data_IF_361866450485
#
_entry.id   IF_361866450485
#
_cell.length_a   1.000
_cell.length_b   1.000
_cell.length_c   1.000
_cell.angle_alpha   90.00
_cell.angle_beta   90.00
_cell.angle_gamma   90.00
#
_symmetry.space_group_name_H-M   'P 1'
#
loop_
_entity.id
_entity.type
_entity.pdbx_description
1 polymer ?
#
# COMPACT_ATOMS: atom_id res chain seq x y z
N UNK A 1 -9.47 -32.13 -5.86
CA UNK A 1 -10.48 -31.51 -5.38
C UNK A 1 -11.62 -32.90 -5.28
N UNK A 2 -12.45 -33.63 -4.54
CA UNK A 2 -13.05 -34.31 -4.41
C UNK A 2 -14.49 -34.11 -3.96
N UNK A 3 -15.35 -35.22 -4.80
CA UNK A 3 -17.01 -34.67 -5.10
C UNK A 3 -17.37 -34.57 -3.52
N UNK A 4 -17.14 -35.03 -2.78
CA UNK A 4 -17.75 -34.97 -1.61
C UNK A 4 -17.37 -33.03 -1.05
N UNK A 5 -16.68 -32.89 -1.23
CA UNK A 5 -16.93 -31.04 -0.50
C UNK A 5 -17.61 -30.08 -1.58
N UNK A 6 -17.88 -30.24 -2.90
CA UNK A 6 -18.52 -29.99 -3.58
C UNK A 6 -20.03 -29.92 -2.80
N UNK A 7 -20.64 -31.09 -2.63
CA UNK A 7 -21.72 -31.44 -2.10
C UNK A 7 -21.63 -30.63 -0.49
N UNK A 8 -21.31 -30.43 0.08
CA UNK A 8 -21.28 -29.64 1.41
C UNK A 8 -21.10 -28.31 1.08
N UNK A 9 -20.21 -27.67 -0.28
CA UNK A 9 -20.36 -26.43 -0.06
C UNK A 9 -22.45 -25.82 -0.71
N UNK A 10 -22.77 -26.65 -1.94
CA UNK A 10 -24.29 -26.62 -2.07
C UNK A 10 -25.18 -26.70 -0.94
N UNK A 11 -24.56 -27.52 0.38
CA UNK A 11 -26.11 -27.60 1.43
C UNK A 11 -26.24 -26.63 2.31
N UNK A 12 -24.69 -25.46 1.82
CA UNK A 12 -24.89 -24.54 2.69
C UNK A 12 -25.75 -23.26 2.22
N UNK A 13 -25.24 -23.02 0.84
CA UNK A 13 -26.07 -22.12 0.42
C UNK A 13 -27.54 -22.60 0.22
N UNK A 14 -27.77 -23.42 -0.07
CA UNK A 14 -29.45 -23.95 0.27
C UNK A 14 -30.16 -23.71 1.55
N UNK A 15 -29.58 -23.40 2.74
CA UNK A 15 -29.87 -23.15 3.73
C UNK A 15 -30.83 -21.89 4.14
N UNK A 16 -32.06 -21.39 4.82
CA UNK A 16 -32.06 -20.07 5.02
C UNK A 16 -31.44 -19.12 5.66
N UNK A 17 -30.38 -20.25 6.33
CA UNK A 17 -29.21 -18.97 7.40
C UNK A 17 -28.03 -18.78 6.47
N UNK A 18 -27.90 -19.50 5.36
CA UNK A 18 -27.15 -18.58 4.54
C UNK A 18 -27.52 -18.03 3.09
N UNK A 19 -28.33 -18.18 2.53
CA UNK A 19 -29.07 -17.15 1.76
C UNK A 19 -28.85 -15.82 2.82
N UNK A 20 -29.81 -15.78 3.81
CA UNK A 20 -29.91 -14.73 4.82
C UNK A 20 -28.26 -14.03 5.06
N UNK A 21 -27.21 -14.50 5.03
CA UNK A 21 -25.92 -13.94 5.29
C UNK A 21 -25.21 -13.42 4.14
N UNK A 22 -25.68 -14.16 2.80
CA UNK A 22 -25.49 -13.54 1.64
C UNK A 22 -26.15 -12.25 1.48
N UNK A 23 -27.37 -12.21 1.68
CA UNK A 23 -28.05 -11.17 1.47
C UNK A 23 -27.63 -9.72 2.50
N UNK A 24 -27.44 -10.31 3.64
CA UNK A 24 -26.54 -9.60 4.94
C UNK A 24 -25.17 -8.67 4.34
N UNK A 25 -24.33 -9.66 4.01
CA UNK A 25 -23.32 -9.54 3.17
C UNK A 25 -23.22 -8.31 1.88
N UNK A 26 -24.42 -8.44 1.20
CA UNK A 26 -24.76 -7.91 0.29
C UNK A 26 -25.39 -6.48 0.02
N UNK A 27 -25.92 -6.54 1.06
CA UNK A 27 -26.90 -5.18 1.79
C UNK A 27 -25.87 -4.53 3.17
N UNK A 28 -24.71 -4.63 3.21
CA UNK A 28 -23.57 -4.26 4.06
C UNK A 28 -22.73 -3.53 3.00
N UNK A 29 -22.43 -4.72 1.60
CA UNK A 29 -21.89 -3.62 0.65
C UNK A 29 -22.44 -2.99 0.31
N UNK A 30 -23.93 -2.64 -0.04
CA UNK A 30 -24.46 -1.45 -0.50
C UNK A 30 -24.50 -0.32 0.67
N UNK A 31 -24.50 -0.15 2.14
CA UNK A 31 -24.23 0.32 2.57
C UNK A 31 -22.77 0.92 2.78
N UNK A 32 -21.78 0.19 2.53
CA UNK A 32 -20.88 0.66 2.59
C UNK A 32 -20.72 1.72 1.78
N UNK A 33 -21.19 1.25 0.33
CA UNK A 33 -20.99 2.12 -1.10
C UNK A 33 -21.80 2.94 -0.85
N UNK A 34 -22.72 3.36 0.02
CA UNK A 34 -23.88 4.67 -0.28
C UNK A 34 -23.10 5.70 0.51
N UNK A 35 -22.08 5.73 1.22
CA UNK A 35 -21.28 6.34 1.61
C UNK A 35 -19.95 6.73 0.35
N UNK A 36 -20.10 5.82 -0.62
CA UNK A 36 -18.90 6.09 -1.73
C UNK A 36 -19.04 7.21 -2.70
N UNK A 37 -18.26 8.31 -3.00
CA UNK A 37 -18.90 9.28 -3.63
C UNK A 37 -19.06 8.21 -5.23
N UNK A 38 -19.83 9.26 -5.88
CA UNK A 38 -20.01 8.58 -7.60
C UNK A 38 -18.56 8.60 -8.41
N UNK A 39 -18.31 8.21 -9.74
CA UNK A 39 -17.40 8.46 -10.25
C UNK A 39 -17.65 9.48 -11.08
N UNK A 40 -16.65 10.95 -10.62
CA UNK A 40 -16.13 11.63 -11.14
C UNK A 40 -15.28 11.77 -12.60
N UNK A 41 -15.50 12.87 -13.41
CA UNK A 41 -14.15 12.70 -14.31
C UNK A 41 -12.80 13.00 -13.72
N UNK A 42 -11.82 12.00 -13.78
CA UNK A 42 -10.49 11.85 -12.80
C UNK A 42 -9.51 12.38 -13.72
N UNK A 43 -8.57 12.85 -12.84
CA UNK A 43 -7.43 13.36 -13.76
C UNK A 43 -5.99 12.69 -13.32
N UNK A 44 -4.88 11.76 -14.56
CA UNK A 44 -4.23 11.18 -14.06
C UNK A 44 -2.70 11.72 -13.16
N UNK A 45 -1.79 11.96 -12.81
CA UNK A 45 -0.94 12.87 -12.39
C UNK A 45 0.53 11.60 -12.04
N UNK A 46 1.69 11.66 -12.13
CA UNK A 46 2.59 11.00 -11.64
C UNK A 46 3.62 11.89 -11.09
N UNK A 47 4.94 11.76 -10.97
CA UNK A 47 5.84 12.92 -10.09
C UNK A 47 6.55 13.54 -11.21
N UNK A 48 6.73 12.86 -12.38
CA UNK A 48 7.38 13.66 -13.16
C UNK A 48 8.90 13.50 -13.63
N UNK A 49 9.47 14.50 -13.86
CA UNK A 49 11.03 14.28 -14.06
C UNK A 49 11.72 15.04 -12.67
N UNK A 50 12.89 14.58 -11.61
CA UNK A 50 13.87 15.12 -11.11
C UNK A 50 14.26 16.80 -11.00
N UNK A 51 13.77 17.64 -10.24
CA UNK A 51 14.52 18.38 -10.45
C UNK A 51 15.71 19.46 -9.75
N UNK A 52 15.41 18.70 -8.75
CA UNK A 52 16.70 18.66 -7.16
C UNK A 52 16.24 18.07 -6.06
N UNK A 53 17.02 18.44 -5.28
CA UNK A 53 16.54 17.60 -3.39
C UNK A 53 17.50 18.84 -2.70
N UNK A 54 16.80 18.69 -1.17
CA UNK A 54 17.48 19.39 -0.59
C UNK A 54 17.60 18.38 0.90
N UNK A 55 18.66 18.25 1.11
CA UNK A 55 19.55 17.41 2.40
C UNK A 55 19.17 17.60 3.04
N UNK A 56 18.59 16.85 4.58
CA UNK A 56 17.93 16.95 6.22
C UNK A 56 18.73 15.89 6.50
N UNK A 57 18.46 15.76 8.10
CA UNK A 57 19.01 14.83 8.47
C UNK A 57 18.17 12.80 8.32
N UNK A 58 19.12 12.66 7.82
CA UNK A 58 18.38 10.79 7.69
C UNK A 58 18.16 10.95 6.13
N UNK A 59 18.23 12.10 5.36
CA UNK A 59 17.76 11.79 4.07
C UNK A 59 17.67 13.28 3.17
N UNK A 60 16.03 13.48 3.16
CA UNK A 60 16.03 15.15 2.46
C UNK A 60 15.08 14.97 1.60
N UNK A 61 14.53 16.09 0.92
CA UNK A 61 13.29 16.14 0.50
C UNK A 61 13.67 15.96 -1.43
N UNK A 62 13.23 15.40 -2.00
CA UNK A 62 13.81 15.52 -3.79
C UNK A 62 12.45 15.95 -4.00
N UNK A 63 12.02 17.04 -5.30
CA UNK A 63 11.70 17.74 -6.42
C UNK A 63 11.42 17.65 -7.40
N UNK A 64 10.30 17.04 -7.58
CA UNK A 64 9.79 16.38 -8.52
C UNK A 64 9.11 17.59 -9.82
N UNK A 65 8.75 17.94 -10.81
CA UNK A 65 8.08 18.63 -11.61
C UNK A 65 6.95 18.73 -11.39
N UNK A 66 5.73 17.83 -10.57
CA UNK A 66 4.71 17.29 -10.38
C UNK A 66 4.26 17.16 -8.81
N UNK A 67 5.11 16.89 -8.18
CA UNK A 67 5.04 15.82 -6.52
C UNK A 67 6.47 16.52 -5.95
N UNK A 68 6.06 16.06 -4.79
CA UNK A 68 7.66 16.09 -3.61
C UNK A 68 7.52 14.68 -2.81
N UNK A 69 8.63 14.50 -2.83
CA UNK A 69 9.01 13.06 -2.19
C UNK A 69 9.83 13.57 -1.03
N UNK A 70 9.65 13.18 0.39
CA UNK A 70 10.12 13.51 1.42
C UNK A 70 10.75 11.72 1.60
N UNK A 71 12.05 11.88 2.00
CA UNK A 71 12.64 10.39 2.34
C UNK A 71 13.41 10.53 3.08
N UNK A 72 13.50 9.55 4.32
CA UNK A 72 13.78 9.70 5.84
C UNK A 72 14.72 8.53 6.27
N UNK A 73 15.72 8.41 6.44
CA UNK A 73 16.11 6.76 6.92
C UNK A 73 16.05 6.95 8.97
N UNK A 74 15.59 6.34 9.53
CA UNK A 74 16.06 6.66 10.90
C UNK A 74 17.09 5.34 11.35
N UNK A 75 17.48 5.98 12.84
CA UNK A 75 18.21 4.80 13.13
C UNK A 75 17.45 4.19 13.47
N UNK A 76 18.27 2.40 13.10
CA UNK A 76 17.71 1.16 12.69
C UNK A 76 18.09 0.32 11.53
N UNK A 77 17.43 1.58 10.56
CA UNK A 77 17.39 1.01 8.79
C UNK A 77 16.13 1.36 8.47
N UNK A 78 15.32 2.06 9.53
CA UNK A 78 13.64 2.54 8.95
C UNK A 78 13.69 3.36 8.01
N UNK A 79 12.64 3.24 7.11
CA UNK A 79 12.79 4.08 6.23
C UNK A 79 11.37 4.81 5.69
N UNK A 80 11.28 6.05 6.30
CA UNK A 80 10.14 6.78 5.74
C UNK A 80 10.20 7.59 4.13
N UNK A 81 9.04 7.34 3.47
CA UNK A 81 8.60 7.62 2.31
C UNK A 81 7.35 8.43 2.44
N UNK A 82 7.51 9.51 2.32
CA UNK A 82 6.22 10.43 1.90
C UNK A 82 6.44 11.45 0.68
N UNK A 83 4.87 11.37 -0.24
CA UNK A 83 4.73 11.87 -0.82
C UNK A 83 3.93 13.13 -0.88
N UNK A 84 4.10 14.53 -1.38
CA UNK A 84 3.17 15.71 -1.94
C UNK A 84 2.47 16.17 -0.22
N UNK A 85 3.77 16.19 1.09
CA UNK A 85 3.64 16.80 2.22
C UNK A 85 3.20 15.88 3.13
N UNK A 86 3.53 14.26 2.89
CA UNK A 86 3.34 13.63 3.81
C UNK A 86 4.72 13.50 4.89
N UNK A 87 4.54 13.54 6.01
CA UNK A 87 5.37 13.36 7.00
C UNK A 87 4.71 12.12 8.03
N UNK A 88 6.13 11.95 8.68
CA UNK A 88 6.04 10.75 9.27
C UNK A 88 4.96 10.81 10.75
N UNK A 89 4.56 12.37 10.94
CA UNK A 89 3.68 12.22 11.88
C UNK A 89 2.74 13.66 11.30
N UNK A 90 1.15 13.43 11.98
CA UNK A 90 0.74 12.41 12.87
C UNK A 90 0.68 11.08 12.64
N UNK A 91 1.01 9.87 13.14
CA UNK A 91 0.61 8.54 12.75
C UNK A 91 -0.49 8.19 13.48
N UNK A 92 -1.60 6.83 12.84
CA UNK A 92 -2.50 6.61 13.71
C UNK A 92 -1.96 5.04 14.62
N UNK A 93 -0.48 4.69 14.26
CA UNK A 93 -0.51 3.26 14.41
C UNK A 93 1.25 3.56 15.14
N UNK A 94 1.87 4.67 15.15
CA UNK A 94 3.35 4.98 15.30
C UNK A 94 3.08 4.85 16.87
N UNK A 95 3.90 4.36 17.97
CA UNK A 95 3.54 4.75 19.21
C UNK A 95 5.11 5.59 19.40
N UNK A 96 5.47 6.68 20.67
CA UNK A 96 6.17 6.83 20.63
C UNK A 96 7.24 8.54 19.35
N UNK A 97 5.86 8.31 18.37
CA UNK A 97 6.34 9.83 17.78
C UNK A 97 7.29 9.39 16.22
N UNK A 98 7.55 10.14 15.61
CA UNK A 98 8.62 10.30 14.73
C UNK A 98 10.09 9.45 15.19
N UNK A 99 10.72 8.32 14.71
CA UNK A 99 11.56 7.76 14.64
C UNK A 99 12.93 8.91 14.57
N UNK A 100 13.91 9.13 15.51
CA UNK A 100 14.69 9.87 15.32
C UNK A 100 15.94 9.61 13.28
N UNK A 101 15.96 11.18 12.80
CA UNK A 101 16.82 10.67 11.85
C UNK A 101 18.34 9.74 11.89
N UNK A 102 18.55 9.33 10.93
CA UNK A 102 19.95 8.55 11.56
C UNK A 102 21.07 9.97 10.10
N UNK A 103 21.53 10.79 11.79
CA UNK A 103 22.75 11.89 10.97
C UNK A 103 23.50 11.59 10.66
N UNK A 104 24.11 10.44 9.97
CA UNK A 104 25.12 10.31 9.48
C UNK A 104 24.62 9.67 7.72
N UNK A 105 23.32 9.83 7.57
CA UNK A 105 22.67 9.43 6.72
C UNK A 105 22.32 10.42 5.78
N UNK A 106 22.57 10.81 4.58
CA UNK A 106 22.88 12.49 3.71
C UNK A 106 21.90 12.00 2.57
N UNK A 107 21.39 12.67 1.97
CA UNK A 107 21.07 12.62 0.87
C UNK A 107 21.78 12.90 -0.51
N UNK A 108 22.31 12.28 -1.39
CA UNK A 108 23.67 12.83 -2.16
C UNK A 108 23.10 12.67 -3.73
N UNK A 109 23.62 12.92 -4.59
CA UNK A 109 23.16 12.70 -5.91
C UNK A 109 23.60 11.39 -6.43
N UNK A 110 22.70 10.74 -7.54
CA UNK A 110 23.12 9.65 -8.00
C UNK A 110 23.28 9.54 -9.24
N UNK A 111 23.70 7.87 -9.73
CA UNK A 111 24.02 7.71 -11.43
C UNK A 111 22.62 8.16 -11.87
N UNK A 112 22.22 8.25 -13.41
CA UNK A 112 21.21 8.27 -13.73
C UNK A 112 20.64 9.86 -13.47
N UNK A 113 20.76 10.73 -12.81
CA UNK A 113 20.31 11.64 -12.20
C UNK A 113 18.93 11.71 -11.46
N UNK A 114 19.07 10.65 -10.75
CA UNK A 114 18.68 10.31 -9.22
C UNK A 114 19.59 10.77 -8.37
N UNK A 115 18.88 10.28 -7.18
CA UNK A 115 19.22 10.63 -5.50
C UNK A 115 19.38 9.78 -5.32
N UNK A 116 20.46 9.71 -4.25
CA UNK A 116 20.24 8.51 -2.78
C UNK A 116 20.74 8.94 -1.61
N UNK A 117 20.24 8.00 -0.55
CA UNK A 117 20.79 8.26 1.37
C UNK A 117 21.51 6.91 1.47
N UNK A 118 22.54 7.08 1.84
CA UNK A 118 23.23 5.42 2.23
C UNK A 118 23.50 5.96 3.40
N UNK A 119 23.40 4.38 4.35
CA UNK A 119 22.63 4.43 5.91
C UNK A 119 23.88 3.36 5.79
N UNK A 120 24.60 2.91 7.50
CA UNK A 120 25.06 1.92 8.03
C UNK A 120 24.39 0.50 7.56
N UNK A 121 22.57 0.47 7.47
CA UNK A 121 21.78 -0.62 7.41
C UNK A 121 20.67 -0.49 6.52
N UNK A 122 20.82 0.63 5.60
CA UNK A 122 19.85 0.60 4.07
C UNK A 122 20.53 1.52 3.33
N UNK A 123 20.21 1.21 1.98
CA UNK A 123 20.38 2.29 0.97
C UNK A 123 19.37 2.46 0.13
N UNK A 124 19.05 4.03 0.01
CA UNK A 124 18.02 4.37 -0.51
C UNK A 124 18.01 4.86 -1.79
N UNK A 125 17.90 4.57 -2.89
CA UNK A 125 17.98 4.90 -4.08
C UNK A 125 16.46 5.42 -4.70
N UNK A 126 16.71 6.61 -5.38
CA UNK A 126 15.14 7.80 -5.97
C UNK A 126 15.80 7.85 -6.95
N UNK A 127 14.94 7.32 -8.34
CA UNK A 127 15.49 7.66 -9.59
C UNK A 127 14.67 9.00 -10.29
N UNK A 128 15.50 9.39 -11.26
CA UNK A 128 15.07 10.58 -11.53
C UNK A 128 13.43 10.81 -12.08
N UNK A 129 12.68 9.96 -12.21
CA UNK A 129 11.26 9.71 -12.38
C UNK A 129 10.79 8.86 -11.15
N UNK A 130 11.01 9.14 -9.88
CA UNK A 130 10.23 8.90 -9.03
C UNK A 130 9.91 7.55 -8.55
N UNK A 131 10.52 6.64 -8.70
CA UNK A 131 10.86 4.91 -8.42
C UNK A 131 11.84 5.45 -6.90
N UNK A 132 11.49 4.13 -6.00
CA UNK A 132 12.15 4.33 -4.59
C UNK A 132 12.66 2.93 -4.68
N UNK A 133 14.00 2.45 -4.62
CA UNK A 133 14.65 1.37 -4.65
C UNK A 133 14.96 1.01 -3.01
N UNK A 134 14.90 0.38 -1.93
CA UNK A 134 15.26 -0.26 -0.85
C UNK A 134 16.21 -1.17 -1.10
N UNK A 135 17.42 -1.29 -0.45
CA UNK A 135 18.71 -1.84 -0.99
C UNK A 135 19.27 -2.66 0.55
N UNK A 136 20.00 -3.89 0.65
CA UNK A 136 20.77 -3.74 1.73
C UNK A 136 21.96 -3.20 1.21
N UNK A 137 22.77 -2.91 2.82
CA UNK A 137 24.22 -2.10 2.89
C UNK A 137 24.94 -3.21 1.75
N UNK A 138 25.02 -4.09 1.22
CA UNK A 138 25.63 -4.75 0.28
C UNK A 138 25.36 -4.72 -1.05
N UNK A 139 23.88 -3.66 -1.34
CA UNK A 139 23.47 -3.30 -2.85
C UNK A 139 22.57 -4.17 -2.83
N UNK A 140 21.96 -5.26 -2.72
CA UNK A 140 20.70 -5.83 -3.31
C UNK A 140 19.39 -5.70 -2.73
N UNK A 141 18.98 -4.91 -3.79
CA UNK A 141 16.99 -4.55 -3.89
C UNK A 141 16.46 -6.00 -2.96
N UNK A 142 15.99 -5.29 -2.15
CA UNK A 142 14.62 -5.56 -1.25
C UNK A 142 13.32 -5.20 -1.89
N UNK A 143 13.30 -4.62 -1.91
CA UNK A 143 12.10 -3.61 -2.90
C UNK A 143 12.20 -2.42 -3.67
N UNK A 144 11.19 -2.51 -4.83
CA UNK A 144 11.54 -1.00 -5.59
C UNK A 144 9.85 -1.03 -5.91
N UNK A 145 9.43 0.52 -5.43
CA UNK A 145 8.65 1.15 -5.60
C UNK A 145 8.50 1.68 -6.96
N UNK A 146 7.17 1.66 -7.84
CA UNK A 146 7.29 2.61 -8.96
C UNK A 146 6.73 3.82 -8.60
N UNK A 147 7.33 4.75 -10.20
CA UNK A 147 6.83 5.98 -9.77
C UNK A 147 5.26 6.20 -9.36
N UNK A 148 4.43 6.55 -8.05
CA UNK A 148 3.08 6.63 -7.63
C UNK A 148 2.11 7.29 -8.73
N UNK A 149 0.84 6.33 -9.00
CA UNK A 149 0.22 7.48 -9.63
C UNK A 149 -1.50 7.75 -8.82
N UNK A 150 -1.45 9.00 -8.90
CA UNK A 150 -2.81 9.79 -8.33
C UNK A 150 -3.89 9.78 -9.86
N UNK A 151 -5.42 9.92 -9.22
CA UNK A 151 -6.27 10.31 -9.67
C UNK A 151 -7.25 11.49 -8.88
N UNK A 152 -7.05 12.64 -9.19
CA UNK A 152 -7.33 13.61 -8.80
C UNK A 152 -9.07 13.74 -9.04
N UNK A 153 -10.23 14.44 -8.92
CA UNK A 153 -10.93 14.85 -9.66
C UNK A 153 -10.79 15.75 -10.35
N UNK A 154 -11.50 16.07 -11.56
CA UNK A 154 -11.13 17.52 -12.69
C UNK A 154 -12.27 18.16 -11.43
N UNK A 155 -11.76 19.33 -11.99
CA UNK A 155 -12.68 20.87 -11.17
C UNK A 155 -13.79 20.77 -11.75
N UNK A 156 -14.73 20.72 -10.94
CA UNK A 156 -16.26 20.41 -11.55
C UNK A 156 -16.30 21.58 -12.00
N UNK A 157 -17.48 22.05 -13.73
CA UNK A 157 -18.12 23.54 -13.20
C UNK A 157 -18.73 23.96 -12.23
N UNK A 158 -19.00 25.18 -12.06
CA UNK A 158 -19.60 25.21 -10.73
C UNK A 158 -21.74 25.35 -11.42
N UNK A 159 -21.83 24.31 -10.41
CA UNK A 159 -23.30 24.12 -10.76
C UNK A 159 -23.61 24.75 -9.49
N UNK A 160 -24.57 25.90 -9.74
CA UNK A 160 -25.45 26.51 -9.12
C UNK A 160 -26.95 25.53 -8.50
N UNK A 161 -26.07 24.20 -7.86
CA UNK A 161 -27.43 23.18 -7.28
C UNK A 161 -26.60 23.31 -5.74
N UNK A 162 -27.45 23.69 -4.77
CA UNK A 162 -27.02 23.02 -3.55
C UNK A 162 -27.38 21.48 -3.17
N UNK A 163 -27.56 20.85 -3.66
CA UNK A 163 -27.40 19.63 -4.36
C UNK A 163 -26.35 18.68 -4.47
N UNK A 164 -25.31 19.94 -4.69
CA UNK A 164 -23.79 18.90 -5.22
C UNK A 164 -23.53 18.14 -4.60
N UNK A 165 -22.83 16.62 -5.40
CA UNK A 165 -22.75 15.48 -4.66
C UNK A 165 -21.11 15.90 -3.90
N UNK A 166 -20.93 15.38 -2.65
CA UNK A 166 -19.61 15.19 -2.22
C UNK A 166 -18.70 15.36 -2.70
N UNK A 167 -17.51 15.92 -3.10
CA UNK A 167 -16.40 15.66 -3.77
C UNK A 167 -15.72 14.31 -3.65
N UNK A 168 -15.27 13.37 -4.65
CA UNK A 168 -14.75 11.84 -4.97
C UNK A 168 -13.39 12.23 -4.09
N UNK A 169 -12.69 11.97 -2.70
CA UNK A 169 -11.77 11.72 -2.27
C UNK A 169 -10.33 11.45 -3.36
N UNK A 170 -9.27 11.99 -3.67
CA UNK A 170 -8.31 11.79 -4.43
C UNK A 170 -7.84 10.45 -3.95
N UNK A 171 -7.67 9.69 -5.12
CA UNK A 171 -7.28 8.02 -4.81
C UNK A 171 -5.60 7.53 -5.54
N UNK A 172 -5.11 6.59 -5.01
CA UNK A 172 -3.38 6.78 -5.41
C UNK A 172 -3.30 5.50 -5.80
N UNK A 173 -2.10 5.09 -6.41
CA UNK A 173 -2.23 3.53 -6.58
C UNK A 173 -0.01 3.76 -6.51
N UNK A 174 0.54 2.90 -5.51
CA UNK A 174 1.70 2.78 -5.39
C UNK A 174 2.03 0.86 -6.13
N UNK A 175 2.89 0.84 -7.10
CA UNK A 175 3.31 -0.36 -7.63
C UNK A 175 4.93 -0.82 -7.06
N UNK A 176 4.66 -2.01 -6.13
CA UNK A 176 5.60 -2.09 -5.89
C UNK A 176 6.64 -3.79 -6.61
N UNK A 177 7.97 -4.12 -6.79
CA UNK A 177 8.67 -5.01 -7.17
C UNK A 177 9.55 -5.43 -5.93
N UNK A 178 9.69 -6.54 -5.87
CA UNK A 178 10.09 -7.69 -4.75
C UNK A 178 10.71 -9.01 -5.92
N UNK A 179 12.02 -9.58 -4.91
CA UNK A 179 12.45 -10.48 -5.38
C UNK A 179 11.33 -11.75 -5.99
N UNK A 180 11.99 -12.60 -6.98
CA UNK A 180 10.66 -13.12 -7.16
C UNK A 180 10.38 -14.76 -6.18
N UNK A 181 11.36 -15.11 -5.63
CA UNK A 181 11.22 -16.13 -4.56
C UNK A 181 10.57 -15.19 -3.07
N UNK A 182 9.93 -14.14 -3.35
CA UNK A 182 9.55 -13.46 -2.22
C UNK A 182 7.86 -14.14 -1.82
N UNK A 183 7.83 -13.92 0.01
CA UNK A 183 6.91 -14.77 0.37
C UNK A 183 5.69 -13.60 0.99
N UNK A 184 4.93 -13.60 1.47
CA UNK A 184 4.05 -12.37 1.59
C UNK A 184 2.85 -12.60 3.33
N UNK A 185 2.98 -12.17 3.92
CA UNK A 185 2.76 -11.99 5.26
C UNK A 185 2.11 -10.86 6.02
N UNK A 186 0.96 -10.98 6.43
CA UNK A 186 0.31 -9.78 7.56
C UNK A 186 -0.66 -9.18 7.21
N UNK A 187 -0.86 -8.05 6.98
CA UNK A 187 -2.53 -7.49 6.74
C UNK A 187 -3.47 -7.65 7.18
N UNK A 188 -3.25 -8.32 8.73
CA UNK A 188 -4.39 -8.08 9.72
C UNK A 188 -4.74 -9.81 10.38
N UNK A 189 -5.71 -9.64 10.22
CA UNK A 189 -6.63 -11.34 10.70
C UNK A 189 -7.44 -11.73 9.17
N UNK A 190 -6.56 -12.41 8.27
CA UNK A 190 -6.94 -12.80 7.02
C UNK A 190 -7.74 -14.06 7.24
N UNK A 191 -8.29 -14.73 6.51
CA UNK A 191 -9.10 -16.38 6.52
C UNK A 191 -8.50 -16.72 5.74
N UNK A 192 -7.46 -16.46 4.84
CA UNK A 192 -6.59 -17.11 4.06
C UNK A 192 -5.07 -17.82 4.90
N UNK A 193 -5.44 -17.86 5.90
CA UNK A 193 -3.81 -18.13 7.02
C UNK A 193 -3.27 -17.31 6.72
N UNK A 194 -2.10 -17.55 7.40
CA UNK A 194 -0.72 -16.53 7.34
C UNK A 194 0.13 -15.83 6.25
N UNK A 195 -0.06 -17.10 5.65
CA UNK A 195 0.45 -16.78 4.53
C UNK A 195 -0.47 -15.77 3.11
N UNK A 196 0.03 -14.66 2.62
CA UNK A 196 -0.78 -14.45 1.88
C UNK A 196 -0.41 -15.00 0.26
N UNK A 197 -1.38 -15.04 -0.99
CA UNK A 197 -1.18 -15.37 -1.45
C UNK A 197 -1.93 -14.73 -2.83
N UNK A 198 -1.64 -15.28 -4.29
CA UNK A 198 -1.95 -14.62 -5.07
C UNK A 198 -3.48 -13.83 -4.97
N UNK A 199 -3.97 -12.57 -4.83
CA UNK A 199 -4.88 -11.87 -4.62
C UNK A 199 -5.50 -10.86 -4.27
N UNK A 200 -6.21 -10.21 -4.16
CA UNK A 200 -6.85 -8.82 -3.61
C UNK A 200 -7.12 -8.89 -1.96
N UNK A 201 -6.54 -8.14 -1.13
CA UNK A 201 -6.86 -7.83 0.28
C UNK A 201 -7.58 -6.66 0.36
N UNK A 202 -8.48 -6.27 0.28
CA UNK A 202 -9.24 -5.33 1.48
C UNK A 202 -8.82 -4.65 2.52
N UNK A 203 -8.34 -3.49 2.73
CA UNK A 203 -7.71 -2.90 3.98
C UNK A 203 -9.04 -2.08 4.76
N UNK A 204 -10.29 -2.77 5.11
CA UNK A 204 -11.06 -2.63 6.04
C UNK A 204 -11.94 -3.52 6.80
N UNK A 205 -12.03 -2.56 7.79
CA UNK A 205 -12.61 -3.63 9.19
C UNK A 205 -14.29 -4.11 8.51
N UNK A 206 -14.75 -5.46 8.61
CA UNK A 206 -15.53 -5.50 8.49
C UNK A 206 -16.32 -6.89 9.63
N UNK A 207 -17.19 -6.69 10.07
CA UNK A 207 -18.01 -7.77 10.80
C UNK A 207 -18.97 -8.47 10.09
N UNK A 208 -18.08 -9.87 9.89
CA UNK A 208 -19.21 -11.09 8.85
C UNK A 208 -20.10 -11.24 9.44
N UNK A 209 -20.57 -11.13 10.73
CA UNK A 209 -21.78 -11.46 11.66
C UNK A 209 -22.31 -13.06 11.84
N UNK A 210 -21.51 -13.57 12.09
CA UNK A 210 -21.14 -14.92 12.16
C UNK A 210 -19.97 -15.85 12.31
N UNK A 211 -19.78 -17.02 12.34
CA UNK A 211 -18.75 -17.75 11.90
C UNK A 211 -18.07 -17.25 10.59
N UNK A 212 -16.69 -17.21 10.23
CA UNK A 212 -15.95 -17.13 9.20
C UNK A 212 -14.92 -18.53 8.96
N UNK A 213 -15.27 -18.70 7.32
CA UNK A 213 -14.54 -19.46 6.79
C UNK A 213 -13.70 -19.19 6.01
N UNK A 214 -12.14 -20.27 5.09
CA UNK A 214 -11.36 -20.19 4.41
C UNK A 214 -12.13 -18.89 3.29
N UNK A 215 -11.50 -17.81 2.71
CA UNK A 215 -11.74 -16.82 1.81
C UNK A 215 -13.32 -15.70 2.25
N UNK A 216 -13.51 -15.67 3.53
CA UNK A 216 -14.23 -14.60 3.97
C UNK A 216 -13.35 -13.64 4.73
N UNK A 217 -13.16 -12.48 3.58
CA UNK A 217 -12.11 -11.41 3.75
C UNK A 217 -12.99 -9.85 3.37
N UNK A 218 -12.99 -9.12 3.78
CA UNK A 218 -12.07 -9.09 5.37
C UNK A 218 -12.44 -9.07 6.41
N UNK A 219 -11.56 -9.53 7.11
CA UNK A 219 -12.33 -9.23 8.99
C UNK A 219 -12.13 -8.48 9.73
N UNK A 220 -12.35 -8.15 11.17
CA UNK A 220 -13.05 -7.89 12.13
C UNK A 220 -11.46 -6.80 12.02
N UNK A 221 -10.47 -7.29 12.02
CA UNK A 221 -9.41 -6.34 12.08
C UNK A 221 -8.24 -6.31 10.68
N UNK A 222 -8.65 -5.40 10.19
CA UNK A 222 -7.38 -5.35 8.83
C UNK A 222 -6.13 -4.29 9.88
N UNK A 223 -4.44 -4.76 9.42
CA UNK A 223 -3.71 -3.91 9.72
C UNK A 223 -2.86 -3.93 8.90
N UNK A 224 -2.44 -2.55 8.08
CA UNK A 224 -1.86 -2.22 6.79
C UNK A 224 -0.34 -2.15 7.02
N UNK A 225 0.53 -3.64 7.22
CA UNK A 225 1.39 -4.00 7.71
C UNK A 225 1.60 -5.19 6.76
N UNK A 226 2.77 -5.35 6.38
CA UNK A 226 2.94 -6.53 5.14
C UNK A 226 4.86 -6.88 5.65
N UNK A 227 4.19 -8.30 5.43
CA UNK A 227 6.04 -9.00 6.03
C UNK A 227 6.24 -9.21 4.36
N UNK A 228 7.31 -9.09 3.95
CA UNK A 228 8.25 -9.58 3.18
C UNK A 228 9.57 -10.34 2.95
N UNK A 229 9.62 -11.94 2.93
CA UNK A 229 10.64 -12.72 3.22
C UNK A 229 11.18 -13.38 1.75
N UNK A 230 12.53 -13.12 1.53
CA UNK A 230 13.30 -13.46 0.54
C UNK A 230 14.19 -14.15 0.88
N UNK A 231 15.18 -14.30 -0.35
CA UNK A 231 16.70 -14.93 -0.02
C UNK A 231 17.41 -13.79 0.08
N UNK A 232 17.36 -12.26 -0.79
CA UNK A 232 17.86 -11.08 -0.75
C UNK A 232 17.47 -10.46 0.93
N UNK A 233 16.30 -10.89 1.53
CA UNK A 233 16.49 -10.39 2.84
C UNK A 233 14.99 -10.38 3.21
N UNK A 234 14.63 -9.97 4.19
CA UNK A 234 13.32 -9.66 5.12
C UNK A 234 13.27 -8.09 5.47
N UNK A 235 11.81 -7.62 4.86
CA UNK A 235 11.34 -6.46 5.39
C UNK A 235 9.97 -6.08 5.58
N UNK A 236 9.77 -5.37 6.29
CA UNK A 236 8.21 -4.97 6.65
C UNK A 236 7.95 -3.29 6.15
N UNK A 237 6.53 -3.27 5.34
CA UNK A 237 5.89 -2.45 5.04
C UNK A 237 4.74 -2.13 5.87
N UNK A 238 4.81 -0.75 6.63
CA UNK A 238 3.53 -0.22 6.99
C UNK A 238 2.87 1.06 6.02
N UNK A 239 1.99 0.86 5.45
CA UNK A 239 1.08 1.75 5.19
C UNK A 239 0.23 2.59 5.71
N UNK A 240 0.90 3.72 6.09
CA UNK A 240 0.54 5.21 6.94
C UNK A 240 -0.84 5.58 6.34
N UNK A 241 -2.13 4.69 6.59
CA UNK A 241 -3.45 5.39 5.65
C UNK A 241 -4.77 4.75 6.48
N UNK A 242 -5.21 4.98 7.03
CA UNK A 242 -6.88 4.76 7.49
C UNK A 242 -7.72 4.76 6.54
N UNK A 243 -7.75 4.88 5.16
CA UNK A 243 -9.00 4.77 4.33
C UNK A 243 -8.97 3.35 3.60
N UNK A 244 -10.32 3.59 3.31
CA UNK A 244 -10.48 2.38 2.42
C UNK A 244 -9.57 2.27 1.10
N UNK A 245 -8.65 0.58 1.41
CA UNK A 245 -7.84 0.45 0.41
C UNK A 245 -8.02 -0.80 -0.41
N UNK A 246 -7.16 -1.05 -0.78
CA UNK A 246 -6.68 -2.49 -1.80
C UNK A 246 -5.18 -3.18 -2.01
N UNK A 247 -4.92 -3.82 -1.24
CA UNK A 247 -3.80 -4.67 -1.77
C UNK A 247 -3.53 -5.70 -2.49
N UNK A 248 -3.33 -5.82 -4.32
CA UNK A 248 -3.37 -6.94 -4.96
C UNK A 248 -2.01 -7.33 -5.08
N UNK A 249 -2.02 -9.06 -4.57
CA UNK A 249 -0.53 -9.25 -4.54
C UNK A 249 -0.13 -10.16 -5.94
N UNK A 250 0.93 -10.42 -6.70
CA UNK A 250 1.20 -11.42 -7.50
C UNK A 250 2.31 -11.97 -7.26
N UNK A 251 2.29 -13.44 -6.69
CA UNK A 251 3.71 -14.28 -6.46
C UNK A 251 4.57 -14.26 -7.65
N UNK A 252 5.68 -14.16 -7.69
CA UNK A 252 6.93 -14.09 -9.08
C UNK A 252 6.89 -15.60 -9.17
N UNK A 253 7.32 -16.21 -10.43
CA UNK A 253 7.94 -17.62 -10.62
C UNK A 253 9.51 -17.21 -10.92
N UNK A 254 10.38 -18.72 -10.17
CA UNK A 254 11.43 -18.15 -10.03
C UNK A 254 12.06 -18.87 -11.45
N UNK A 255 13.13 -18.56 -11.49
CA UNK A 255 13.52 -19.07 -13.39
C UNK A 255 12.42 -18.10 -14.13
N UNK A 256 11.50 -17.35 -14.34
CA UNK A 256 11.35 -17.12 -15.46
C UNK A 256 11.75 -15.79 -16.27
N UNK A 257 12.92 -15.63 -15.41
CA UNK A 257 13.37 -14.08 -15.60
C UNK A 257 12.67 -12.98 -15.23
N UNK A 258 13.73 -12.09 -14.72
CA UNK A 258 12.44 -10.55 -14.04
C UNK A 258 11.50 -10.33 -15.39
#
# INVERSE_FOLDING_TARGET
MDARDLVRSVKVVGTARGLRSVRSAWRRRRTDAVGLPRPAAERARVPGVAQGAEPEPGGGVVRFARSVLRVRVASGGVVFCGWDGAGPEPSYALAGGALEADERAVLEPDTDGGWRVVSERVIVAVSRMGAVEVRTPGGLVLRRDLPPRWWEPAEAAPTADEAAPRPVPPRWVQRSEVAADARFFGLGGRAHGPRLRDGAYRLWNTDPGGSFGPGDDPLYLTMPVQLVVADAGTHLVFHDNSWDGEVTLREGVEGAGS
#
